data_IF_290660221855
#
_entry.id   IF_290660221855
#
_cell.length_a   1.000
_cell.length_b   1.000
_cell.length_c   1.000
_cell.angle_alpha   90.00
_cell.angle_beta   90.00
_cell.angle_gamma   90.00
#
_symmetry.space_group_name_H-M   'P 1'
#
loop_
_entity.id
_entity.type
_entity.pdbx_description
1 polymer ?
#
# COMPACT_ATOMS: atom_id res chain seq x y z
N UNK A 1 3.48 33.92 -22.64
CA UNK A 1 4.30 33.45 -23.61
C UNK A 1 4.83 33.42 -22.80
N UNK A 2 6.46 33.90 -22.19
CA UNK A 2 7.20 33.67 -21.82
C UNK A 2 6.66 33.06 -20.05
N UNK A 3 6.02 33.39 -19.98
CA UNK A 3 5.33 31.88 -18.26
C UNK A 3 5.73 30.24 -19.37
N UNK A 4 5.12 30.31 -20.77
CA UNK A 4 5.18 29.11 -20.97
C UNK A 4 6.22 28.14 -21.18
N UNK A 5 7.96 29.13 -20.92
CA UNK A 5 8.92 28.55 -21.41
C UNK A 5 9.63 28.25 -19.74
N UNK A 6 9.38 28.95 -19.22
CA UNK A 6 9.29 28.91 -17.78
C UNK A 6 8.61 27.63 -16.80
N UNK A 7 7.54 27.33 -17.51
CA UNK A 7 6.79 26.36 -17.31
C UNK A 7 7.41 24.59 -17.55
N UNK A 8 7.90 24.63 -18.75
CA UNK A 8 8.64 23.31 -19.12
C UNK A 8 9.47 22.67 -18.36
N UNK A 9 10.38 23.96 -17.57
CA UNK A 9 11.34 23.41 -16.95
C UNK A 9 10.71 22.95 -15.61
N UNK A 10 9.68 23.53 -14.60
CA UNK A 10 8.85 23.09 -13.86
C UNK A 10 8.03 21.69 -14.08
N UNK A 11 7.75 21.29 -15.30
CA UNK A 11 7.27 20.36 -15.91
C UNK A 11 7.82 18.96 -15.72
N UNK A 12 9.05 19.21 -16.34
CA UNK A 12 10.18 18.02 -15.74
C UNK A 12 10.46 17.90 -14.64
N UNK A 13 10.34 18.69 -13.86
CA UNK A 13 10.91 18.69 -12.62
C UNK A 13 9.76 17.91 -11.54
N UNK A 14 8.17 18.00 -12.14
CA UNK A 14 7.27 17.70 -10.98
C UNK A 14 7.16 16.01 -12.12
N UNK A 15 7.17 16.00 -13.26
CA UNK A 15 7.57 14.13 -13.54
C UNK A 15 8.86 13.75 -12.71
N UNK A 16 9.51 13.92 -12.63
CA UNK A 16 10.74 13.35 -12.13
C UNK A 16 10.18 13.53 -10.66
N UNK A 17 9.70 14.37 -9.69
CA UNK A 17 9.12 14.13 -8.18
C UNK A 17 7.90 13.22 -8.22
N UNK A 18 7.43 12.66 -9.54
CA UNK A 18 6.57 12.09 -9.31
C UNK A 18 6.76 10.43 -9.77
N UNK A 19 7.68 10.49 -10.42
CA UNK A 19 8.47 8.94 -10.56
C UNK A 19 8.99 8.61 -9.39
N UNK A 20 10.08 9.29 -8.34
CA UNK A 20 10.40 9.47 -7.18
C UNK A 20 9.20 9.11 -6.34
N UNK A 21 7.94 9.53 -6.31
CA UNK A 21 6.89 9.57 -5.77
C UNK A 21 6.62 7.84 -5.88
N UNK A 22 6.04 7.43 -7.09
CA UNK A 22 5.92 6.15 -7.16
C UNK A 22 6.94 4.79 -6.82
N UNK A 23 8.26 5.41 -6.95
CA UNK A 23 9.43 4.53 -6.49
C UNK A 23 9.16 3.88 -5.06
N UNK A 24 8.58 4.82 -4.43
CA UNK A 24 8.77 4.77 -2.82
C UNK A 24 7.25 4.25 -2.37
N UNK A 25 6.61 4.58 -3.39
CA UNK A 25 5.06 3.52 -3.35
C UNK A 25 5.48 1.88 -3.24
N UNK A 26 5.82 1.69 -4.38
CA UNK A 26 6.32 0.45 -4.99
C UNK A 26 7.42 -0.19 -3.83
N UNK A 27 8.13 0.68 -3.15
CA UNK A 27 9.09 0.24 -2.08
C UNK A 27 8.80 -0.16 -0.53
N UNK A 28 7.08 0.82 -0.59
CA UNK A 28 6.46 0.43 0.76
C UNK A 28 6.00 -1.16 1.25
N UNK A 29 5.70 -0.48 2.24
CA UNK A 29 5.44 -2.25 2.52
C UNK A 29 4.31 -2.16 3.51
N UNK A 30 3.28 -3.00 3.60
CA UNK A 30 2.13 -3.18 4.49
C UNK A 30 2.07 -4.15 4.81
N UNK A 31 2.27 -5.06 6.19
CA UNK A 31 2.16 -6.41 6.29
C UNK A 31 0.90 -6.38 7.22
N UNK A 32 -0.21 -6.83 7.13
CA UNK A 32 -1.39 -7.59 7.96
C UNK A 32 -0.98 -8.68 8.05
N UNK A 33 -2.32 -9.31 9.14
CA UNK A 33 -2.58 -10.66 9.12
C UNK A 33 -4.31 -11.00 9.21
N UNK A 34 -4.63 -11.98 9.29
CA UNK A 34 -6.01 -12.29 8.78
C UNK A 34 -6.89 -12.06 9.69
N UNK A 35 -7.92 -12.27 10.67
CA UNK A 35 -8.42 -12.06 11.34
C UNK A 35 -8.07 -13.30 12.60
N UNK A 36 -7.71 -14.53 11.85
CA UNK A 36 -7.87 -15.59 12.46
C UNK A 36 -6.52 -15.87 12.68
N UNK A 37 -5.82 -15.18 12.46
CA UNK A 37 -4.40 -15.30 12.16
C UNK A 37 -3.70 -15.95 11.15
N UNK A 38 -4.33 -17.04 10.51
CA UNK A 38 -3.40 -18.04 9.22
C UNK A 38 -3.53 -17.66 8.42
N UNK A 39 -3.60 -16.42 8.00
CA UNK A 39 -3.01 -15.93 6.62
C UNK A 39 -2.20 -14.65 6.97
N UNK A 40 -0.87 -14.06 6.35
CA UNK A 40 0.10 -12.45 6.62
C UNK A 40 -0.40 -12.46 4.77
N UNK A 41 -0.38 -11.42 4.76
CA UNK A 41 -0.52 -10.25 3.51
C UNK A 41 0.69 -9.21 4.01
N UNK A 42 1.63 -9.08 2.30
CA UNK A 42 2.33 -8.12 2.26
C UNK A 42 1.78 -7.24 0.85
N UNK A 43 1.27 -5.77 1.26
CA UNK A 43 1.21 -5.18 0.03
C UNK A 43 2.33 -4.00 -0.17
N UNK A 44 2.15 -3.10 -1.30
CA UNK A 44 2.87 -2.28 -1.38
C UNK A 44 1.78 -0.78 -1.62
N UNK A 45 2.96 0.10 -1.45
CA UNK A 45 1.96 1.46 -1.32
C UNK A 45 1.10 1.98 -2.79
N UNK A 46 1.57 0.83 -3.95
CA UNK A 46 0.57 1.01 -4.82
C UNK A 46 -0.83 -0.03 -4.80
N UNK A 47 -0.87 -0.40 -3.89
CA UNK A 47 -2.10 -1.39 -3.63
C UNK A 47 -1.73 -2.63 -4.13
N UNK A 48 -0.34 -3.18 -4.62
CA UNK A 48 -0.25 -4.49 -5.38
C UNK A 48 0.30 -5.70 -4.11
N UNK A 49 -0.62 -6.53 -4.60
CA UNK A 49 0.32 -7.63 -3.07
C UNK A 49 1.41 -8.63 -3.85
N UNK A 50 2.63 -8.44 -2.42
CA UNK A 50 3.53 -8.42 -3.07
C UNK A 50 4.28 -10.10 -2.55
N UNK A 51 3.52 -10.37 -1.39
CA UNK A 51 3.63 -11.53 -0.57
C UNK A 51 2.54 -11.93 0.44
N UNK A 52 2.36 -13.59 0.57
CA UNK A 52 1.10 -14.37 1.18
C UNK A 52 1.33 -15.16 1.54
N UNK A 53 1.28 -15.64 2.75
CA UNK A 53 2.13 -16.86 3.44
C UNK A 53 0.90 -17.21 4.46
N UNK A 54 0.74 -18.98 3.87
CA UNK A 54 -0.68 -19.24 3.93
C UNK A 54 -0.36 -20.03 5.51
N UNK A 55 -0.40 -20.49 6.53
CA UNK A 55 -0.47 -21.18 7.58
C UNK A 55 -0.79 -22.94 7.02
N UNK A 56 0.32 -23.89 7.21
CA UNK A 56 -0.42 -25.07 6.35
C UNK A 56 -1.11 -25.43 7.48
N UNK A 57 -1.14 -25.34 8.33
CA UNK A 57 -2.65 -26.38 9.19
C UNK A 57 -3.93 -25.52 8.65
N UNK A 58 -4.21 -24.53 8.06
CA UNK A 58 -5.47 -24.23 7.23
C UNK A 58 -5.34 -25.23 6.00
N UNK A 59 -4.48 -25.16 5.69
CA UNK A 59 -4.14 -26.03 4.46
C UNK A 59 -4.73 -26.74 4.48
N UNK A 60 -4.23 -28.26 5.72
CA UNK A 60 -4.45 -29.54 6.14
C UNK A 60 -5.61 -29.60 6.07
N UNK A 61 -6.52 -29.03 6.44
CA UNK A 61 -8.49 -28.71 6.85
C UNK A 61 -8.67 -29.16 5.53
N UNK A 62 -8.49 -28.74 4.70
CA UNK A 62 -9.22 -29.41 3.26
C UNK A 62 -10.19 -27.91 3.24
N UNK A 63 -10.57 -26.99 3.97
CA UNK A 63 -11.70 -26.16 3.71
C UNK A 63 -11.08 -24.75 2.89
N UNK A 64 -11.16 -24.79 1.71
CA UNK A 64 -10.87 -24.09 0.87
C UNK A 64 -11.98 -22.91 1.22
N UNK A 65 -13.10 -22.62 1.33
CA UNK A 65 -14.07 -21.51 2.19
C UNK A 65 -13.37 -20.68 3.10
N UNK A 66 -12.56 -21.55 4.00
CA UNK A 66 -11.92 -20.95 4.79
C UNK A 66 -10.48 -20.26 4.84
N UNK A 67 -9.93 -21.10 3.91
CA UNK A 67 -9.10 -20.57 3.22
C UNK A 67 -9.26 -19.08 2.47
N UNK A 68 -9.85 -18.85 1.30
CA UNK A 68 -10.48 -17.95 1.01
C UNK A 68 -11.19 -16.85 1.73
N UNK A 69 -11.45 -16.96 2.77
CA UNK A 69 -11.98 -15.94 3.47
C UNK A 69 -10.75 -15.04 3.95
N UNK A 70 -9.74 -16.00 4.46
CA UNK A 70 -8.61 -15.70 5.31
C UNK A 70 -7.66 -15.02 4.35
N UNK A 71 -7.35 -15.45 3.59
CA UNK A 71 -6.40 -14.34 2.35
C UNK A 71 -7.72 -12.90 2.32
N UNK A 72 -8.64 -12.88 2.06
CA UNK A 72 -9.40 -11.69 1.81
C UNK A 72 -9.31 -10.93 2.88
N UNK A 73 -9.45 -11.45 4.27
CA UNK A 73 -8.99 -10.37 5.58
C UNK A 73 -7.70 -10.06 5.88
N UNK A 74 -7.07 -11.20 5.02
CA UNK A 74 -5.26 -10.40 5.26
C UNK A 74 -5.18 -9.31 4.54
N UNK A 75 -5.33 -9.39 3.09
CA UNK A 75 -5.07 -8.32 2.23
C UNK A 75 -6.07 -7.20 2.73
N UNK A 76 -7.17 -7.00 3.03
CA UNK A 76 -8.26 -6.13 3.61
C UNK A 76 -7.63 -5.55 4.47
N UNK A 77 -6.95 -6.30 5.17
CA UNK A 77 -6.18 -5.82 6.65
C UNK A 77 -5.12 -4.59 6.63
N UNK A 78 -3.92 -5.06 5.52
CA UNK A 78 -3.21 -4.65 5.32
C UNK A 78 -3.35 -3.60 4.19
N UNK A 79 -4.83 -3.59 3.15
CA UNK A 79 -4.85 -2.17 2.69
C UNK A 79 -5.70 -1.24 3.57
N UNK A 80 -6.09 -1.54 4.56
CA UNK A 80 -6.40 -0.35 5.44
C UNK A 80 -5.30 0.16 6.45
N UNK A 81 -4.30 -0.54 6.91
CA UNK A 81 -3.38 -0.18 7.49
C UNK A 81 -2.55 0.75 6.62
N UNK A 82 -2.40 0.39 5.15
CA UNK A 82 -1.91 1.73 4.68
C UNK A 82 -2.75 2.69 4.34
N UNK A 83 -4.01 2.96 4.17
CA UNK A 83 -4.36 4.05 4.26
C UNK A 83 -4.57 4.28 5.73
N UNK A 84 -5.02 3.69 6.73
CA UNK A 84 -4.73 4.70 7.98
C UNK A 84 -3.01 6.10 7.83
N UNK A 85 -2.09 4.81 7.88
CA UNK A 85 -0.68 5.52 7.81
C UNK A 85 -0.38 6.70 6.82
N UNK A 86 -1.21 6.85 5.45
CA UNK A 86 -1.47 7.65 4.66
C UNK A 86 -2.28 9.03 5.08
N UNK A 87 -3.41 8.40 5.63
CA UNK A 87 -3.87 9.49 6.17
C UNK A 87 -3.61 10.42 7.82
N UNK A 88 -2.65 9.63 8.56
CA UNK A 88 -1.91 10.13 9.48
C UNK A 88 -0.79 11.31 8.58
N UNK A 89 0.23 10.43 8.39
CA UNK A 89 1.31 11.45 6.95
C UNK A 89 0.64 12.80 6.79
N UNK A 90 -0.84 12.82 5.85
CA UNK A 90 -1.64 13.48 5.09
C UNK A 90 -1.79 14.77 6.50
N UNK A 91 -2.71 14.15 7.50
CA UNK A 91 -2.70 14.96 8.99
C UNK A 91 -1.25 15.81 9.53
N UNK A 92 0.00 14.96 9.21
CA UNK A 92 0.78 16.08 9.68
C UNK A 92 1.00 16.49 8.70
N UNK A 93 1.72 16.51 7.77
CA UNK A 93 1.65 17.75 6.29
C UNK A 93 0.66 18.70 6.84
N UNK A 94 -1.01 18.30 6.64
CA UNK A 94 -1.70 19.65 7.14
C UNK A 94 -1.46 20.55 8.45
N UNK A 95 -0.74 19.73 9.69
CA UNK A 95 -0.56 20.54 10.52
C UNK A 95 0.23 21.21 10.61
N UNK A 96 1.71 20.68 9.78
CA UNK A 96 2.55 21.73 9.11
C UNK A 96 2.30 22.89 8.54
N UNK A 97 1.25 22.83 7.72
CA UNK A 97 1.20 24.12 6.67
C UNK A 97 0.25 24.83 7.55
N UNK A 98 -0.39 25.36 8.84
CA UNK A 98 -1.37 25.73 9.56
C UNK A 98 -0.98 25.68 10.77
#
# INVERSE_FOLDING_TARGET
MLKGLGNIGNILKLQKEMKDIQKKLRAARFEAVSNDGAVKAVINGELGLVDLSIDPEIVSTGDVKKIEKAVISAVSNAAEKMKRQSADEMSRIADGLF
#
